data_IF_873079108383
#
_entry.id   IF_873079108383
#
_cell.length_a   1.000
_cell.length_b   1.000
_cell.length_c   1.000
_cell.angle_alpha   90.00
_cell.angle_beta   90.00
_cell.angle_gamma   90.00
#
_symmetry.space_group_name_H-M   'P 1'
#
loop_
_entity.id
_entity.type
_entity.pdbx_description
1 polymer ?
#
# COMPACT_ATOMS: atom_id res chain seq x y z
N UNK A 1 -22.45 -16.71 8.40
CA UNK A 1 -21.33 -17.02 8.44
C UNK A 1 -20.24 -15.94 7.15
N UNK A 2 -21.42 -14.87 6.44
CA UNK A 2 -21.16 -14.58 4.93
C UNK A 2 -20.63 -12.73 5.63
N UNK A 3 -20.90 -12.49 7.13
CA UNK A 3 -20.69 -10.83 6.85
C UNK A 3 -18.84 -10.76 7.97
N UNK A 4 -18.35 -11.42 8.20
CA UNK A 4 -17.74 -11.77 8.64
C UNK A 4 -16.47 -11.42 7.76
N UNK A 5 -16.63 -12.88 6.84
CA UNK A 5 -15.77 -12.68 5.84
C UNK A 5 -15.63 -11.31 4.89
N UNK A 6 -17.15 -10.51 4.54
CA UNK A 6 -17.13 -9.28 4.07
C UNK A 6 -16.26 -8.47 4.80
N UNK A 7 -16.14 -8.43 5.77
CA UNK A 7 -15.75 -7.27 7.08
C UNK A 7 -13.87 -7.28 6.61
N UNK A 8 -13.55 -8.71 6.45
CA UNK A 8 -12.06 -9.20 6.29
C UNK A 8 -11.86 -8.91 5.20
N UNK A 9 -12.55 -8.54 3.90
CA UNK A 9 -12.46 -8.49 2.29
C UNK A 9 -12.38 -7.19 2.20
N UNK A 10 -13.33 -6.24 2.82
CA UNK A 10 -13.61 -4.72 2.91
C UNK A 10 -12.27 -4.05 3.82
N UNK A 11 -11.45 -4.73 4.66
CA UNK A 11 -10.50 -4.72 5.29
C UNK A 11 -9.15 -4.79 4.83
N UNK A 12 -9.14 -5.89 3.83
CA UNK A 12 -7.64 -5.99 3.40
C UNK A 12 -7.97 -5.32 2.11
N UNK A 13 -9.00 -5.36 1.49
CA UNK A 13 -9.32 -4.22 0.22
C UNK A 13 -8.50 -2.69 0.36
N UNK A 14 -8.90 -2.39 1.56
CA UNK A 14 -8.33 -0.88 2.58
C UNK A 14 -7.08 -0.71 2.64
N UNK A 15 -6.27 -1.86 2.66
CA UNK A 15 -4.65 -1.57 3.13
C UNK A 15 -4.33 -1.83 1.96
N UNK A 16 -5.11 -3.22 0.88
CA UNK A 16 -4.32 -2.83 -0.41
C UNK A 16 -4.58 -1.97 -0.95
N UNK A 17 -5.53 -0.86 -0.86
CA UNK A 17 -5.50 0.02 -1.35
C UNK A 17 -4.61 1.26 -0.97
N UNK A 18 -4.55 1.47 0.18
CA UNK A 18 -2.87 2.47 0.34
C UNK A 18 -1.63 1.54 0.06
N UNK A 19 -1.02 0.43 -0.08
CA UNK A 19 -0.15 0.08 -0.74
C UNK A 19 -0.42 -0.12 -2.18
N UNK A 20 -1.73 -0.60 -2.78
CA UNK A 20 -1.69 -0.83 -3.83
C UNK A 20 -1.47 1.17 -4.88
N UNK A 21 -2.05 2.07 -3.76
CA UNK A 21 -1.73 3.40 -4.73
C UNK A 21 -0.17 3.99 -4.57
N UNK A 22 0.86 3.05 -4.15
CA UNK A 22 2.26 3.10 -4.36
C UNK A 22 2.57 2.45 -5.11
N UNK A 23 2.17 1.12 -6.28
CA UNK A 23 2.36 0.98 -7.69
C UNK A 23 2.12 1.26 -8.91
N UNK A 24 0.93 1.91 -8.44
CA UNK A 24 0.36 2.76 -10.03
C UNK A 24 0.58 3.82 -10.14
N UNK A 25 1.04 4.68 -8.84
CA UNK A 25 1.60 6.14 -9.00
C UNK A 25 3.15 6.10 -9.49
N UNK A 26 4.15 5.34 -9.31
CA UNK A 26 5.19 5.25 -9.52
C UNK A 26 5.53 4.92 -11.20
N UNK A 27 4.77 4.81 -11.57
CA UNK A 27 5.29 4.56 -12.69
C UNK A 27 5.76 6.19 -13.67
N UNK A 28 5.42 7.28 -12.95
CA UNK A 28 4.95 8.50 -13.70
C UNK A 28 5.94 9.41 -13.20
N UNK A 29 6.51 9.69 -11.94
CA UNK A 29 6.75 10.91 -11.17
C UNK A 29 7.85 10.48 -10.16
N UNK A 30 8.96 11.10 -10.41
CA UNK A 30 10.18 11.28 -8.87
C UNK A 30 9.93 12.05 -8.13
N UNK A 31 11.33 12.99 -7.49
CA UNK A 31 11.19 13.39 -6.23
C UNK A 31 10.17 14.63 -5.88
N UNK A 32 9.62 15.16 -7.56
CA UNK A 32 8.20 16.26 -7.14
C UNK A 32 7.07 16.00 -6.68
N UNK A 33 7.06 14.49 -6.03
CA UNK A 33 5.76 14.10 -5.33
C UNK A 33 5.38 14.37 -4.00
N UNK A 34 6.23 13.98 -3.43
CA UNK A 34 6.26 14.49 -1.91
C UNK A 34 6.27 15.70 -1.54
N UNK A 35 6.41 16.74 -2.29
CA UNK A 35 6.69 17.78 -2.29
C UNK A 35 5.08 18.49 -2.83
N UNK A 36 4.87 17.80 -4.42
CA UNK A 36 2.77 18.37 -4.16
C UNK A 36 2.33 18.27 -2.89
N UNK A 37 2.07 17.02 -2.21
CA UNK A 37 1.84 16.35 -1.26
C UNK A 37 1.38 17.34 0.27
N UNK A 38 3.34 17.29 0.32
CA UNK A 38 3.38 18.84 0.95
C UNK A 38 2.87 20.04 1.13
N UNK A 39 2.76 20.54 -0.16
CA UNK A 39 2.02 21.55 -0.68
C UNK A 39 0.65 21.60 -0.83
N UNK A 40 0.40 20.54 -1.02
CA UNK A 40 -1.50 20.90 -1.11
C UNK A 40 -1.99 20.49 0.67
N UNK A 41 -1.43 20.00 1.11
CA UNK A 41 -2.00 20.06 2.54
C UNK A 41 -1.37 21.43 3.80
N UNK A 42 -0.35 21.58 3.21
CA UNK A 42 0.19 22.93 3.66
C UNK A 42 1.22 22.25 5.09
N UNK A 43 2.10 21.63 4.53
CA UNK A 43 2.43 21.05 5.73
C UNK A 43 3.65 21.94 6.44
N UNK A 44 3.92 22.06 7.13
CA UNK A 44 5.12 22.63 8.36
C UNK A 44 6.58 21.39 7.41
N UNK A 45 8.11 21.96 8.01
CA UNK A 45 9.08 21.27 8.02
C UNK A 45 9.55 20.66 8.73
N UNK A 46 8.43 20.18 9.71
CA UNK A 46 8.77 18.81 10.58
C UNK A 46 7.73 17.61 10.28
N UNK A 47 6.29 18.48 9.71
CA UNK A 47 5.24 17.33 8.90
C UNK A 47 5.82 17.11 7.69
N UNK A 48 6.63 17.55 7.12
CA UNK A 48 7.09 17.03 5.74
C UNK A 48 8.67 16.01 6.18
N UNK A 49 9.10 16.22 7.34
CA UNK A 49 10.21 15.21 7.47
C UNK A 49 9.39 14.06 7.96
N UNK A 50 8.56 14.12 8.47
CA UNK A 50 7.68 12.82 8.69
C UNK A 50 6.83 12.11 7.78
N UNK A 51 6.34 12.86 6.57
CA UNK A 51 5.89 13.14 5.43
C UNK A 51 7.17 11.86 4.66
N UNK A 52 8.61 12.49 4.43
CA UNK A 52 9.50 11.46 4.16
C UNK A 52 9.69 10.24 4.60
N UNK A 53 9.76 10.20 6.10
CA UNK A 53 9.83 9.14 6.98
C UNK A 53 8.50 7.79 6.35
N UNK A 54 7.76 8.19 6.20
CA UNK A 54 6.18 7.47 4.87
C UNK A 54 7.08 6.76 3.85
N UNK A 55 7.67 7.73 3.21
CA UNK A 55 7.85 7.30 1.75
C UNK A 55 9.19 6.46 1.94
N UNK A 56 10.02 6.41 3.12
CA UNK A 56 11.20 5.67 2.80
C UNK A 56 10.96 4.53 3.57
N UNK A 57 9.59 4.32 4.48
CA UNK A 57 9.72 3.14 5.16
C UNK A 57 8.62 2.56 3.87
N UNK A 58 8.24 2.67 2.74
CA UNK A 58 7.04 2.63 1.86
C UNK A 58 8.32 1.81 0.48
N UNK A 59 9.43 2.59 1.13
CA UNK A 59 10.31 2.26 -0.19
C UNK A 59 11.17 0.99 -0.01
N UNK A 60 11.78 1.19 1.22
CA UNK A 60 12.34 -0.36 1.61
C UNK A 60 11.39 -1.28 1.93
N UNK A 61 10.00 -1.79 2.23
CA UNK A 61 9.12 -2.73 2.08
C UNK A 61 9.10 -2.71 0.97
N UNK A 62 9.08 -1.84 -0.58
CA UNK A 62 8.48 -2.38 -1.75
C UNK A 62 10.10 -2.81 -2.56
N UNK A 63 11.59 -2.40 -1.68
CA UNK A 63 12.63 -3.26 -2.53
C UNK A 63 12.77 -4.58 -1.61
N UNK A 64 12.44 -4.94 -0.51
CA UNK A 64 12.27 -6.38 0.09
C UNK A 64 11.53 -7.17 -0.90
N UNK A 65 10.11 -6.82 -1.69
CA UNK A 65 8.89 -7.29 -1.82
C UNK A 65 9.80 -7.98 -3.31
N UNK A 66 9.86 -6.66 -3.93
CA UNK A 66 10.98 -6.88 -5.16
C UNK A 66 11.91 -8.25 -5.66
N UNK A 67 12.76 -8.24 -4.64
CA UNK A 67 14.02 -9.05 -4.29
C UNK A 67 13.37 -10.25 -4.48
N UNK A 68 12.48 -10.70 -3.86
CA UNK A 68 11.64 -11.72 -3.42
C UNK A 68 10.22 -12.00 -4.99
N UNK A 69 10.28 -11.09 -5.43
CA UNK A 69 9.59 -11.20 -6.56
C UNK A 69 9.62 -12.32 -7.40
N UNK A 70 11.20 -11.80 -8.09
CA UNK A 70 11.60 -13.03 -9.21
C UNK A 70 11.65 -14.39 -8.50
N UNK A 71 12.02 -14.99 -7.55
CA UNK A 71 11.93 -16.37 -7.12
C UNK A 71 10.37 -17.06 -7.04
N UNK A 72 9.64 -15.63 -6.47
CA UNK A 72 8.31 -16.14 -6.66
C UNK A 72 6.96 -16.19 -8.04
N UNK A 73 7.96 -15.77 -9.03
CA UNK A 73 7.38 -15.86 -10.07
C UNK A 73 8.29 -17.16 -10.89
N UNK A 74 9.24 -17.98 -10.93
CA UNK A 74 10.07 -18.68 -10.52
C UNK A 74 9.15 -19.99 -10.54
N UNK A 75 8.56 -19.74 -9.41
CA UNK A 75 7.92 -21.04 -8.62
C UNK A 75 6.32 -21.07 -9.55
N UNK A 76 5.99 -20.09 -9.65
CA UNK A 76 4.32 -19.88 -10.58
C UNK A 76 4.62 -20.45 -12.19
N UNK A 77 5.96 -19.85 -12.34
CA UNK A 77 6.10 -20.77 -13.79
C UNK A 77 6.39 -22.08 -14.07
N UNK A 78 6.54 -22.51 -12.85
CA UNK A 78 7.33 -23.82 -12.86
C UNK A 78 5.69 -24.97 -12.49
N UNK A 79 5.18 -24.25 -11.64
CA UNK A 79 3.56 -24.49 -11.54
C UNK A 79 2.65 -24.48 -12.56
N UNK A 80 2.87 -23.59 -13.69
CA UNK A 80 2.54 -23.45 -15.05
C UNK A 80 2.61 -24.29 -15.98
N UNK A 81 4.35 -24.93 -16.15
CA UNK A 81 4.65 -25.82 -16.49
C UNK A 81 4.61 -27.51 -16.37
N UNK A 82 3.79 -27.22 -15.04
CA UNK A 82 3.85 -28.74 -14.23
C UNK A 82 2.37 -29.30 -15.42
N UNK A 83 2.18 -30.92 -15.01
CA UNK A 83 1.38 -31.46 -15.46
C UNK A 83 -0.36 -31.19 -14.64
N UNK A 84 0.20 -31.13 -13.50
CA UNK A 84 -0.92 -30.68 -12.72
C UNK A 84 -0.34 -29.79 -11.64
N UNK A 85 -1.45 -28.97 -11.06
CA UNK A 85 -1.15 -27.23 -10.59
C UNK A 85 -1.39 -28.19 -9.23
N UNK A 86 -0.07 -28.16 -8.79
CA UNK A 86 -0.05 -28.28 -7.01
C UNK A 86 -0.53 -27.09 -6.19
N UNK A 87 -1.71 -27.24 -5.77
CA UNK A 87 -2.85 -26.37 -5.08
C UNK A 87 -1.65 -26.21 -3.38
N UNK A 88 -1.17 -26.84 -3.03
CA UNK A 88 -0.60 -26.86 -2.31
C UNK A 88 0.37 -26.08 -1.78
N UNK A 89 1.03 -26.12 -3.07
CA UNK A 89 2.44 -25.24 -3.31
C UNK A 89 1.92 -23.95 -3.67
N UNK A 90 1.20 -23.60 -4.29
CA UNK A 90 0.37 -22.47 -5.13
C UNK A 90 0.13 -21.63 -3.48
N UNK A 91 -0.95 -22.28 -2.66
CA UNK A 91 -1.65 -21.40 -1.66
C UNK A 91 -0.38 -21.14 -0.30
N UNK A 92 0.49 -21.80 -0.23
CA UNK A 92 2.01 -21.42 0.16
C UNK A 92 2.70 -20.17 -0.22
N UNK A 93 2.61 -19.96 -1.84
CA UNK A 93 3.43 -18.77 -1.74
C UNK A 93 2.52 -17.61 -1.76
N UNK A 94 1.22 -17.89 -1.79
CA UNK A 94 0.10 -16.42 -1.22
C UNK A 94 0.02 -16.48 -0.03
N UNK A 95 0.15 -17.57 1.13
CA UNK A 95 0.59 -17.14 2.24
C UNK A 95 1.85 -16.30 2.63
N UNK A 96 2.73 -17.06 2.18
CA UNK A 96 4.15 -16.14 2.28
C UNK A 96 4.49 -14.99 2.01
N UNK A 97 3.14 -14.75 0.75
CA UNK A 97 3.00 -13.19 0.22
C UNK A 97 2.12 -12.40 1.26
N UNK A 98 1.34 -12.80 2.05
CA UNK A 98 0.33 -12.54 3.32
C UNK A 98 1.51 -12.32 4.19
N UNK A 99 2.10 -12.71 4.72
CA UNK A 99 3.01 -12.56 5.43
C UNK A 99 3.80 -11.84 6.09
N UNK A 100 4.58 -11.32 4.59
CA UNK A 100 5.66 -9.86 4.47
C UNK A 100 4.84 -9.18 4.12
N UNK A 101 4.06 -8.92 3.98
CA UNK A 101 2.90 -7.45 3.99
C UNK A 101 2.35 -7.55 5.38
N UNK A 102 1.85 -8.26 6.15
CA UNK A 102 2.04 -8.11 7.61
C UNK A 102 2.90 -7.73 8.25
N UNK A 103 3.87 -7.95 8.25
CA UNK A 103 5.41 -8.16 8.81
C UNK A 103 5.74 -6.45 7.98
N UNK A 104 5.88 -6.12 7.22
CA UNK A 104 5.79 -4.24 6.52
C UNK A 104 4.58 -3.63 7.02
N UNK A 105 3.64 -3.81 6.85
CA UNK A 105 2.65 -2.45 7.56
C UNK A 105 2.77 -2.12 8.71
N UNK A 106 2.79 -2.98 9.99
CA UNK A 106 2.94 -2.33 11.37
C UNK A 106 4.58 -0.63 11.20
N UNK A 107 5.27 -1.24 10.46
CA UNK A 107 6.28 -0.13 10.51
C UNK A 107 5.66 1.49 9.70
N UNK A 108 5.56 1.54 8.44
CA UNK A 108 4.42 2.40 7.65
C UNK A 108 3.44 2.72 8.47
N UNK A 109 2.22 1.96 8.61
CA UNK A 109 1.37 2.64 9.98
C UNK A 109 1.77 3.07 11.10
N UNK A 110 3.11 2.58 11.69
CA UNK A 110 3.69 3.76 12.63
C UNK A 110 4.16 5.11 12.22
N UNK A 111 4.89 5.35 11.12
CA UNK A 111 4.97 6.21 10.43
C UNK A 111 3.74 7.16 9.94
N UNK A 112 2.90 6.90 9.81
CA UNK A 112 1.74 7.74 9.07
C UNK A 112 1.04 7.76 10.78
N UNK A 113 0.60 7.39 11.54
CA UNK A 113 0.63 8.01 12.80
C UNK A 113 1.08 8.64 13.32
N UNK A 114 2.04 8.76 13.11
CA UNK A 114 3.62 10.00 13.68
C UNK A 114 2.74 11.56 12.91
N UNK A 115 2.55 11.11 11.55
CA UNK A 115 2.50 12.05 11.00
C UNK A 115 0.92 12.70 11.55
N UNK A 116 0.26 11.89 11.27
CA UNK A 116 -1.40 12.05 11.68
C UNK A 116 -1.41 12.83 13.16
N UNK A 117 -0.71 12.58 14.26
CA UNK A 117 -0.77 12.89 15.36
C UNK A 117 -0.24 14.56 14.88
N UNK A 118 0.63 15.23 13.90
CA UNK A 118 0.84 16.74 13.91
C UNK A 118 -0.20 16.95 13.12
N UNK A 119 -1.02 16.56 12.22
CA UNK A 119 -2.11 17.09 10.97
C UNK A 119 -3.19 18.26 12.70
N UNK A 120 -3.09 19.31 11.43
CA UNK A 120 -4.29 20.15 11.59
C UNK A 120 -5.64 19.96 11.41
N UNK A 121 -6.83 20.37 12.05
CA UNK A 121 -8.29 20.11 11.58
C UNK A 121 -8.37 20.01 10.55
N UNK A 122 -7.78 21.19 9.78
CA UNK A 122 -7.73 21.65 7.92
C UNK A 122 -7.01 21.41 7.31
N UNK A 123 -5.80 20.54 8.00
CA UNK A 123 -4.61 19.66 7.08
C UNK A 123 -5.74 18.07 6.56
N UNK A 124 -6.45 17.78 8.17
CA UNK A 124 -6.99 16.21 7.88
C UNK A 124 -8.21 16.65 7.42
N UNK A 125 -9.04 17.58 6.93
CA UNK A 125 -9.97 18.00 5.59
C UNK A 125 -9.61 17.68 4.53
N UNK A 126 -8.43 18.30 4.07
CA UNK A 126 -7.48 18.36 3.01
C UNK A 126 -7.68 16.88 2.88
N UNK A 127 -7.26 15.93 3.66
CA UNK A 127 -6.67 14.53 3.10
C UNK A 127 -8.17 14.01 3.03
N UNK A 128 -9.64 14.01 3.82
CA UNK A 128 -10.55 13.13 3.72
C UNK A 128 -11.04 13.42 2.04
N UNK A 129 -11.26 14.87 1.92
CA UNK A 129 -11.35 15.34 0.39
C UNK A 129 -10.80 14.73 -0.43
N UNK A 130 -9.64 14.38 -0.27
CA UNK A 130 -8.67 13.64 -1.04
C UNK A 130 -9.15 12.14 -1.54
N UNK A 131 -9.63 11.83 -0.45
CA UNK A 131 -9.85 10.07 -0.56
C UNK A 131 -11.24 10.06 -1.13
N UNK A 132 -12.60 10.99 -0.84
CA UNK A 132 -13.39 11.22 -1.05
C UNK A 132 -13.50 11.18 -2.72
N UNK A 133 -12.62 12.39 -3.33
CA UNK A 133 -12.31 12.56 -4.39
C UNK A 133 -12.04 11.28 -5.21
N UNK A 134 -11.24 10.33 -4.76
CA UNK A 134 -10.55 9.12 -5.36
C UNK A 134 -11.79 7.95 -5.24
N UNK A 135 -12.52 7.96 -3.91
CA UNK A 135 -13.74 7.00 -3.96
C UNK A 135 -14.67 7.34 -5.16
N UNK A 136 -15.36 8.40 -5.52
CA UNK A 136 -15.72 8.88 -6.54
C UNK A 136 -15.28 8.69 -8.06
N UNK A 137 -14.07 8.44 -8.32
CA UNK A 137 -13.82 7.97 -9.57
C UNK A 137 -13.26 6.57 -9.74
N UNK A 138 -13.50 5.59 -8.42
CA UNK A 138 -13.46 4.40 -8.34
C UNK A 138 -15.14 3.79 -9.17
N UNK A 139 -15.71 4.79 -8.52
CA UNK A 139 -17.32 4.12 -8.54
C UNK A 139 -17.79 4.77 -10.21
N UNK A 140 -17.10 5.90 -10.95
CA UNK A 140 -17.78 6.30 -11.77
C UNK A 140 -16.31 5.40 -13.31
N UNK A 141 -16.00 3.94 -12.37
CA UNK A 141 -15.44 3.46 -13.70
C UNK A 141 -15.96 2.06 -13.55
N UNK A 142 -17.05 1.79 -13.52
CA UNK A 142 -18.05 0.56 -13.29
C UNK A 142 -19.36 0.94 -13.83
#
# INVERSE_FOLDING_TARGET
>A
MTRKLFAIIVGVTMVIGLLSWGAYAYRSHGPHRMDRIAERLNLDDQQKVKLEAIHEAMRQARQEFRDERAGMLDEIVAQIKSDQLDQAKVLQLVEQRLARMNQAAPQVIAKVAELHATLTPEQKAKVVEHLDRMKERMQDRH
#
